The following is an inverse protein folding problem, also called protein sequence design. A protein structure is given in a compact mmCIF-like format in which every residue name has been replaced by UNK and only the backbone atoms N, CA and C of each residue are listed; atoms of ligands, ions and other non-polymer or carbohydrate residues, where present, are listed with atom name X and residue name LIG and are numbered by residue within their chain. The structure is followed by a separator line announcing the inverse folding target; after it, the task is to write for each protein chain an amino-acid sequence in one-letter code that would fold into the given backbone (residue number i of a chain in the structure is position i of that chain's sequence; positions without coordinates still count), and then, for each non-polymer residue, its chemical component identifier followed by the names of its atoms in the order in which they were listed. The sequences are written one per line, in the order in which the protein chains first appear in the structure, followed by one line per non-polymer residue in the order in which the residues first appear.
data_IF_758456496545
#
_entry.id   IF_758456496545
#
_cell.length_a   1.000
_cell.length_b   1.000
_cell.length_c   1.000
_cell.angle_alpha   90.00
_cell.angle_beta   90.00
_cell.angle_gamma   90.00
#
_symmetry.space_group_name_H-M   'P 1'
#
loop_
_entity.id
_entity.type
_entity.pdbx_description
1 polymer ?
#
# COMPACT_ATOMS: atom_id res chain seq x y z
N UNK A 1 -13.99 -15.08 -0.57
CA UNK A 1 -15.02 -15.11 -1.66
C UNK A 1 -13.82 -14.62 -3.09
N UNK A 2 -13.91 -15.18 -3.95
CA UNK A 2 -12.68 -14.92 -5.28
C UNK A 2 -13.79 -13.55 -5.41
N UNK A 3 -12.54 -12.24 -5.86
CA UNK A 3 -12.75 -11.16 -6.74
C UNK A 3 -13.44 -11.33 -8.12
N UNK A 4 -14.27 -10.28 -8.44
CA UNK A 4 -14.89 -10.73 -9.44
C UNK A 4 -13.97 -10.45 -10.58
N UNK A 5 -14.35 -10.92 -11.61
CA UNK A 5 -13.42 -10.46 -12.67
C UNK A 5 -13.33 -8.96 -13.19
N UNK A 6 -12.24 -8.14 -13.66
CA UNK A 6 -12.39 -6.85 -13.97
C UNK A 6 -10.99 -6.49 -14.59
N UNK A 7 -11.18 -5.14 -14.57
CA UNK A 7 -10.05 -4.35 -15.10
C UNK A 7 -9.51 -3.05 -14.11
N UNK A 8 -8.73 -2.67 -14.22
CA UNK A 8 -7.99 -1.21 -13.42
C UNK A 8 -9.32 -0.18 -12.98
N UNK A 9 -10.01 -0.44 -14.19
CA UNK A 9 -11.69 0.91 -13.93
C UNK A 9 -12.69 0.17 -12.97
N UNK A 10 -12.43 -0.91 -12.76
CA UNK A 10 -13.61 -1.76 -11.75
C UNK A 10 -12.43 -1.26 -10.62
N UNK A 11 -11.41 -0.92 -10.06
CA UNK A 11 -10.90 -0.36 -8.85
C UNK A 11 -11.22 1.22 -8.97
N UNK A 12 -11.04 2.11 -9.53
CA UNK A 12 -11.64 3.60 -10.13
C UNK A 12 -12.68 4.18 -10.59
N UNK A 13 -13.48 4.53 -10.07
CA UNK A 13 -14.87 5.20 -11.03
C UNK A 13 -14.25 6.40 -11.49
N UNK A 14 -13.19 6.97 -11.17
CA UNK A 14 -12.79 7.67 -12.28
C UNK A 14 -12.59 7.56 -13.44
N UNK A 15 -11.80 6.14 -13.63
CA UNK A 15 -11.39 5.87 -15.08
C UNK A 15 -12.60 5.23 -15.75
N UNK A 16 -14.18 5.27 -15.34
CA UNK A 16 -15.31 5.17 -16.45
C UNK A 16 -16.09 6.26 -16.90
N UNK A 17 -15.91 6.87 -17.90
CA UNK A 17 -16.20 7.84 -18.55
C UNK A 17 -18.20 7.63 -18.40
N UNK A 18 -18.60 6.94 -18.10
CA UNK A 18 -20.48 7.31 -17.73
C UNK A 18 -20.61 7.15 -15.76
N UNK A 19 -19.16 7.17 -15.01
CA UNK A 19 -19.30 7.23 -13.94
C UNK A 19 -20.13 8.15 -13.41
N UNK A 20 -20.98 8.17 -12.76
CA UNK A 20 -21.75 9.08 -12.22
C UNK A 20 -21.80 8.74 -10.60
N UNK A 21 -21.31 9.73 -9.60
CA UNK A 21 -21.69 9.58 -8.00
C UNK A 21 -23.41 9.60 -7.55
N UNK A 22 -23.70 8.59 -7.52
CA UNK A 22 -24.92 7.85 -6.89
C UNK A 22 -24.63 8.41 -5.09
N UNK A 23 -25.73 9.11 -4.75
CA UNK A 23 -26.09 8.95 -2.61
C UNK A 23 -25.79 7.70 -2.41
N UNK A 24 -25.26 7.52 -1.63
CA UNK A 24 -25.17 6.68 -0.85
C UNK A 24 -26.21 5.88 -0.20
N UNK A 25 -26.98 4.89 0.49
CA UNK A 25 -27.78 4.62 1.43
C UNK A 25 -28.05 4.93 2.30
N UNK A 26 -29.07 5.86 3.16
CA UNK A 26 -29.63 6.27 4.10
C UNK A 26 -28.77 6.30 5.04
N UNK A 27 -29.02 4.87 5.73
CA UNK A 27 -27.71 4.58 6.71
C UNK A 27 -26.32 5.36 6.94
N UNK A 28 -25.75 5.65 5.84
CA UNK A 28 -24.50 6.55 6.02
C UNK A 28 -24.40 8.34 6.41
N UNK A 29 -25.49 8.36 6.08
CA UNK A 29 -26.19 10.09 6.67
C UNK A 29 -26.59 9.33 8.34
N UNK A 30 -26.98 8.10 8.56
CA UNK A 30 -27.23 8.19 10.19
C UNK A 30 -25.58 8.04 10.68
N UNK A 31 -24.66 6.97 9.78
CA UNK A 31 -23.27 7.03 10.42
C UNK A 31 -22.52 7.97 11.15
N UNK A 32 -23.18 9.08 9.43
CA UNK A 32 -22.16 10.31 10.11
C UNK A 32 -22.80 11.21 11.14
N UNK A 33 -24.40 11.23 11.27
CA UNK A 33 -24.84 11.99 12.56
C UNK A 33 -24.30 11.03 13.76
N UNK A 34 -23.84 9.64 13.59
CA UNK A 34 -23.26 9.41 15.35
C UNK A 34 -22.41 9.42 15.53
N UNK A 35 -21.44 10.30 14.43
CA UNK A 35 -20.20 10.33 14.92
C UNK A 35 -20.14 11.92 15.10
N UNK A 36 -21.34 12.44 14.42
CA UNK A 36 -21.66 13.92 14.46
C UNK A 36 -21.73 14.89 15.99
N UNK A 37 -22.87 14.24 16.43
CA UNK A 37 -23.86 14.32 17.08
C UNK A 37 -23.03 14.37 18.37
N UNK A 38 -21.99 13.51 18.59
CA UNK A 38 -21.24 12.85 19.77
C UNK A 38 -20.24 14.19 20.03
N UNK A 39 -19.46 14.68 18.80
CA UNK A 39 -18.52 15.31 19.04
C UNK A 39 -18.44 16.71 18.76
N UNK A 40 -20.05 17.34 18.56
CA UNK A 40 -20.19 18.08 17.21
C UNK A 40 -19.11 19.50 17.94
N UNK A 41 -18.91 19.97 18.91
CA UNK A 41 -18.26 21.33 19.17
C UNK A 41 -17.12 20.76 18.79
N UNK A 42 -16.38 19.66 19.19
CA UNK A 42 -14.90 19.34 18.89
C UNK A 42 -14.95 18.87 17.54
N UNK A 43 -15.44 18.41 16.78
CA UNK A 43 -15.09 18.42 15.42
C UNK A 43 -15.25 20.16 14.58
N UNK A 44 -16.09 20.63 14.94
CA UNK A 44 -16.33 21.76 14.26
C UNK A 44 -14.73 22.94 14.63
N UNK A 45 -14.59 22.58 15.89
CA UNK A 45 -13.08 23.35 16.37
C UNK A 45 -11.94 22.50 15.83
N UNK A 46 -11.43 21.30 15.79
CA UNK A 46 -10.73 20.50 14.94
C UNK A 46 -10.77 20.95 13.53
N UNK A 47 -11.74 21.00 12.58
CA UNK A 47 -11.82 21.49 11.44
C UNK A 47 -10.98 22.77 10.79
N UNK A 48 -11.50 23.71 12.42
CA UNK A 48 -10.82 25.26 12.02
C UNK A 48 -9.65 24.94 12.41
N UNK A 49 -8.99 24.13 12.88
CA UNK A 49 -7.89 24.15 13.15
C UNK A 49 -6.46 23.70 12.50
N UNK A 50 -7.22 22.34 11.70
CA UNK A 50 -6.77 21.88 10.72
C UNK A 50 -6.27 22.82 9.95
N UNK A 51 -7.57 23.47 8.98
CA UNK A 51 -6.96 23.43 7.34
C UNK A 51 -5.76 24.82 7.31
N UNK A 52 -5.44 25.57 8.57
CA UNK A 52 -4.73 26.21 8.09
C UNK A 52 -3.35 25.53 8.46
N UNK A 53 -2.74 24.72 9.57
CA UNK A 53 -1.94 23.74 9.59
C UNK A 53 -1.83 22.75 8.33
N UNK A 54 -2.77 22.46 7.85
CA UNK A 54 -2.81 21.93 6.35
C UNK A 54 -2.17 23.02 5.40
N UNK A 55 -2.80 24.02 5.37
CA UNK A 55 -1.78 25.05 4.49
C UNK A 55 -0.35 25.15 4.60
N UNK A 56 -0.09 25.21 6.24
CA UNK A 56 1.64 25.47 6.23
C UNK A 56 2.30 24.22 5.62
N UNK A 57 1.83 22.87 5.48
CA UNK A 57 2.17 21.72 4.70
C UNK A 57 2.38 21.75 2.99
N UNK A 58 1.37 22.29 2.82
CA UNK A 58 1.06 22.62 1.34
C UNK A 58 2.06 23.63 1.14
N UNK A 59 2.27 24.82 1.92
CA UNK A 59 3.73 25.74 1.63
C UNK A 59 5.18 24.93 1.73
N UNK A 60 5.16 23.89 2.73
CA UNK A 60 6.07 23.17 2.84
C UNK A 60 6.58 22.31 1.87
N UNK A 61 5.25 21.30 1.35
CA UNK A 61 5.54 20.90 -0.53
C UNK A 61 5.47 21.59 -1.27
N UNK A 62 5.02 22.50 -1.38
CA UNK A 62 5.29 23.94 -2.68
C UNK A 62 6.75 24.10 -3.13
N UNK A 63 7.26 24.28 -1.53
CA UNK A 63 8.64 24.76 -1.64
C UNK A 63 9.94 23.96 -1.90
N UNK A 64 9.77 22.78 -1.78
CA UNK A 64 10.62 21.91 -1.55
C UNK A 64 10.60 20.58 -2.35
N UNK A 65 9.22 20.99 -3.07
CA UNK A 65 8.94 19.53 -4.27
C UNK A 65 9.22 18.22 -3.94
N UNK A 66 10.13 17.22 -4.55
CA UNK A 66 10.41 16.10 -4.28
C UNK A 66 11.20 16.09 -3.53
N UNK A 67 12.20 17.00 -2.84
CA UNK A 67 13.21 16.74 -2.06
C UNK A 67 12.36 16.81 -0.48
N UNK A 68 11.03 17.07 -0.66
CA UNK A 68 10.71 16.73 0.92
C UNK A 68 10.51 15.07 1.34
N UNK A 69 11.07 14.42 0.23
CA UNK A 69 10.66 12.81 0.53
C UNK A 69 11.99 12.30 0.83
N UNK A 70 12.26 11.85 2.20
CA UNK A 70 13.88 11.44 2.31
C UNK A 70 14.16 9.88 1.80
N UNK A 71 15.33 10.18 1.78
CA UNK A 71 16.19 9.13 1.12
C UNK A 71 17.28 8.68 2.23
N UNK A 72 17.36 7.60 2.08
CA UNK A 72 18.36 6.36 3.36
C UNK A 72 19.08 5.34 2.47
N UNK A 73 20.50 5.48 2.90
CA UNK A 73 20.90 4.47 2.10
C UNK A 73 20.80 2.72 2.87
N UNK A 74 20.34 1.73 1.94
CA UNK A 74 20.36 0.49 2.60
C UNK A 74 21.83 -0.20 3.63
N UNK A 75 22.73 0.51 3.53
CA UNK A 75 23.94 0.40 4.25
C UNK A 75 23.64 1.21 6.06
N UNK A 76 23.50 2.40 6.07
CA UNK A 76 22.74 2.89 7.13
C UNK A 76 21.65 2.05 7.49
N UNK A 77 20.49 1.45 6.95
CA UNK A 77 19.74 0.76 7.16
C UNK A 77 19.99 -0.39 8.11
N UNK A 78 20.41 -1.32 7.20
CA UNK A 78 21.15 -2.34 8.00
C UNK A 78 22.27 -2.65 9.34
N UNK A 79 23.07 -1.02 9.21
CA UNK A 79 24.13 -0.58 10.34
C UNK A 79 23.43 -0.17 11.31
N UNK A 80 21.81 0.41 11.77
CA UNK A 80 21.23 0.96 12.22
C UNK A 80 21.61 2.68 12.70
N UNK A 81 22.41 2.82 11.46
CA UNK A 81 22.61 4.72 11.51
C UNK A 81 22.30 5.70 10.60
N UNK A 82 21.06 5.14 10.20
CA UNK A 82 19.61 6.69 10.03
C UNK A 82 20.12 6.89 11.13
N UNK A 83 20.13 8.62 10.86
CA UNK A 83 19.58 9.74 11.69
C UNK A 83 18.09 10.00 12.47
N UNK A 84 18.56 9.95 13.34
CA UNK A 84 16.93 10.59 14.31
C UNK A 84 15.95 11.20 13.80
N UNK A 85 16.88 12.46 13.39
CA UNK A 85 15.96 13.34 12.25
C UNK A 85 15.39 13.25 11.01
N UNK A 86 16.47 12.04 10.33
CA UNK A 86 15.55 11.45 9.26
C UNK A 86 14.71 10.47 9.43
N UNK A 87 14.69 9.57 10.48
CA UNK A 87 13.61 9.32 11.04
C UNK A 87 12.27 9.41 11.22
N UNK A 88 12.15 10.88 11.93
CA UNK A 88 11.42 11.70 12.67
C UNK A 88 10.53 12.29 11.02
N UNK A 89 11.70 12.26 10.27
CA UNK A 89 11.66 12.85 9.01
C UNK A 89 10.40 11.83 7.66
N UNK A 90 11.01 10.62 8.25
CA UNK A 90 9.83 9.79 7.62
C UNK A 90 8.53 9.33 8.30
N UNK A 91 8.85 9.21 9.17
CA UNK A 91 7.38 9.03 10.29
C UNK A 91 6.31 10.59 9.49
N UNK A 92 6.95 11.72 9.36
CA UNK A 92 5.95 12.79 9.39
C UNK A 92 5.53 12.79 8.04
N UNK A 93 6.39 12.52 7.16
CA UNK A 93 5.89 12.26 5.43
C UNK A 93 5.08 11.13 5.08
N UNK A 94 5.52 10.46 5.76
CA UNK A 94 4.66 8.47 5.71
C UNK A 94 5.67 8.35 4.32
N UNK A 95 6.78 8.30 3.68
CA UNK A 95 7.29 7.96 2.44
C UNK A 95 8.72 7.86 2.39
N UNK A 96 9.53 7.03 2.47
CA UNK A 96 10.74 7.01 1.96
C UNK A 96 11.48 6.25 0.39
N UNK A 97 12.91 6.81 -0.25
CA UNK A 97 13.36 5.94 -1.03
C UNK A 97 15.05 5.34 -0.03
N UNK A 98 14.55 4.47 0.05
CA UNK A 98 15.74 3.19 0.21
C UNK A 98 16.49 2.98 -0.79
N UNK A 99 18.10 3.52 -0.86
CA UNK A 99 18.61 3.73 -2.20
C UNK A 99 19.84 2.21 -1.76
N UNK A 100 20.26 1.37 -2.77
CA UNK A 100 21.04 0.36 -2.97
C UNK A 100 20.28 -0.37 -2.23
N UNK A 101 19.12 -1.15 -2.48
CA UNK A 101 18.73 -2.42 -1.11
C UNK A 101 19.40 -3.32 -1.98
N UNK A 102 19.02 -3.71 -3.54
CA UNK A 102 19.70 -4.27 -3.95
C UNK A 102 20.99 -4.21 -5.25
N UNK A 103 22.31 -4.85 -5.60
CA UNK A 103 22.71 -4.26 -6.55
C UNK A 103 22.45 -4.23 -8.19
N UNK A 104 22.67 -3.09 -8.31
CA UNK A 104 22.52 -2.58 -9.95
C UNK A 104 22.24 -3.55 -10.98
N UNK A 105 23.09 -4.39 -10.77
CA UNK A 105 23.35 -5.72 -11.65
C UNK A 105 22.34 -6.45 -11.64
N UNK A 106 22.27 -7.30 -10.53
CA UNK A 106 20.86 -7.87 -10.15
C UNK A 106 19.58 -7.17 -10.17
N UNK A 107 19.23 -6.15 -9.82
CA UNK A 107 17.97 -5.76 -10.30
C UNK A 107 17.81 -5.58 -12.11
N UNK A 108 18.69 -5.12 -12.28
CA UNK A 108 18.29 -5.36 -13.87
C UNK A 108 18.59 -6.89 -14.70
N UNK A 109 19.53 -7.73 -14.50
CA UNK A 109 19.30 -8.62 -14.60
C UNK A 109 17.64 -9.53 -14.15
N UNK A 110 17.27 -9.36 -13.50
CA UNK A 110 15.82 -9.45 -12.54
C UNK A 110 14.95 -9.33 -14.02
N UNK A 111 15.53 -7.45 -14.66
CA UNK A 111 13.96 -7.03 -15.72
C UNK A 111 14.57 -7.98 -16.92
N UNK A 112 15.44 -8.37 -16.97
CA UNK A 112 16.09 -8.96 -18.57
C UNK A 112 15.14 -10.51 -18.31
N UNK A 113 15.40 -11.44 -17.46
CA UNK A 113 14.56 -12.79 -16.70
C UNK A 113 13.07 -12.05 -16.80
N UNK A 114 12.77 -11.35 -16.91
CA UNK A 114 11.12 -11.10 -16.37
C UNK A 114 10.55 -10.86 -18.22
N UNK A 115 11.52 -9.97 -18.85
CA UNK A 115 11.16 -9.69 -20.18
C UNK A 115 11.48 -11.40 -20.86
N UNK A 116 12.39 -11.91 -20.94
CA UNK A 116 12.47 -12.95 -21.60
C UNK A 116 11.33 -14.21 -20.86
N UNK A 117 11.03 -13.94 -19.89
CA UNK A 117 9.97 -15.12 -19.41
C UNK A 117 8.68 -14.74 -19.75
N UNK A 118 8.47 -13.16 -20.07
CA UNK A 118 7.42 -13.18 -20.81
C UNK A 118 7.35 -13.01 -22.59
N UNK A 119 8.49 -12.85 -23.25
CA UNK A 119 8.98 -13.35 -24.36
C UNK A 119 8.75 -15.04 -24.93
N UNK A 120 8.23 -15.86 -23.94
CA UNK A 120 8.65 -16.91 -23.83
C UNK A 120 7.60 -17.74 -23.78
N UNK A 121 6.21 -16.75 -23.25
CA UNK A 121 5.28 -17.62 -22.64
C UNK A 121 3.92 -16.17 -23.04
N UNK A 122 4.45 -15.42 -24.39
CA UNK A 122 3.64 -14.75 -24.88
C UNK A 122 1.88 -14.44 -25.41
N UNK A 123 1.49 -16.23 -25.46
CA UNK A 123 0.50 -16.43 -25.68
C UNK A 123 -0.49 -16.22 -24.72
N UNK A 124 0.00 -16.47 -22.80
CA UNK A 124 -0.95 -16.46 -22.51
C UNK A 124 -1.05 -15.66 -21.36
N UNK A 125 0.27 -14.49 -21.35
CA UNK A 125 0.83 -13.79 -20.44
C UNK A 125 -0.31 -12.11 -20.43
N UNK A 126 -1.21 -12.61 -19.16
CA UNK A 126 -2.04 -10.98 -19.29
C UNK A 126 -1.65 -10.05 -19.13
N UNK A 127 -1.64 -8.69 -19.60
CA UNK A 127 -1.21 -7.42 -19.13
C UNK A 127 -2.03 -6.47 -19.73
N UNK A 128 -1.75 -4.96 -18.64
CA UNK A 128 -3.06 -4.04 -19.00
C UNK A 128 -2.37 -2.37 -19.25
N UNK A 129 -2.63 -1.54 -20.07
CA UNK A 129 -3.79 -2.03 -21.45
C UNK A 129 -2.88 -3.04 -22.07
N UNK A 130 -4.32 -3.61 -23.03
CA UNK A 130 -4.19 -5.37 -24.05
C UNK A 130 -3.14 -3.97 -24.92
N UNK A 131 -3.08 -2.87 -25.73
CA UNK A 131 -2.53 -2.68 -26.87
C UNK A 131 -1.09 -1.84 -26.59
N UNK A 132 -1.08 -1.75 -24.79
CA UNK A 132 0.01 -0.97 -24.58
C UNK A 132 0.49 -1.30 -23.29
N UNK A 133 0.73 -2.89 -23.00
CA UNK A 133 1.46 -3.31 -21.85
C UNK A 133 1.96 -2.79 -21.04
N UNK A 134 2.19 -2.70 -19.85
CA UNK A 134 2.54 -2.23 -18.75
C UNK A 134 2.45 -2.24 -17.42
N UNK A 135 1.35 -2.76 -16.81
CA UNK A 135 0.98 -3.62 -15.83
C UNK A 135 0.72 -5.25 -16.42
N UNK A 136 1.65 -6.28 -16.11
CA UNK A 136 1.69 -7.65 -16.00
C UNK A 136 0.78 -8.53 -14.80
N UNK A 137 -0.22 -9.57 -15.21
CA UNK A 137 -0.52 -10.49 -14.00
C UNK A 137 0.55 -11.43 -14.07
N UNK A 138 1.76 -11.39 -13.57
CA UNK A 138 2.79 -12.37 -13.26
C UNK A 138 2.60 -11.91 -11.53
N UNK A 139 2.97 -13.04 -11.29
CA UNK A 139 2.86 -13.32 -9.64
C UNK A 139 4.51 -13.86 -9.08
N UNK A 140 4.68 -14.59 -10.03
CA UNK A 140 5.24 -16.28 -9.53
C UNK A 140 7.04 -16.43 -10.55
N UNK A 141 6.89 -15.17 -11.54
CA UNK A 141 8.31 -15.30 -12.08
C UNK A 141 9.72 -15.39 -11.26
N UNK A 142 10.08 -16.18 -11.46
CA UNK A 142 11.92 -16.44 -10.44
C UNK A 142 12.47 -15.44 -10.25
N UNK A 143 12.60 -14.40 -11.27
CA UNK A 143 12.81 -12.67 -10.58
C UNK A 143 11.88 -12.15 -9.36
N UNK A 144 10.65 -12.06 -10.10
CA UNK A 144 9.55 -11.79 -8.47
C UNK A 144 10.03 -12.50 -7.13
N UNK A 145 10.22 -14.01 -7.31
CA UNK A 145 10.18 -14.76 -5.96
C UNK A 145 11.85 -14.57 -5.15
N UNK A 146 12.79 -14.49 -6.40
CA UNK A 146 14.14 -13.52 -5.82
C UNK A 146 14.33 -12.53 -5.48
N UNK A 147 13.15 -11.82 -6.03
CA UNK A 147 13.42 -10.28 -5.71
C UNK A 147 12.48 -9.87 -3.74
N UNK A 148 11.13 -10.67 -3.43
CA UNK A 148 10.74 -10.93 -2.42
C UNK A 148 11.64 -11.95 -1.77
N UNK A 149 12.20 -12.57 -1.56
CA UNK A 149 13.33 -13.54 -0.75
C UNK A 149 14.17 -12.88 -0.68
N UNK A 150 14.83 -12.03 -1.40
CA UNK A 150 16.11 -11.69 -1.23
C UNK A 150 16.13 -10.71 0.40
N UNK A 151 17.96 -11.42 0.97
CA UNK A 151 17.48 -11.12 2.33
C UNK A 151 18.01 -9.35 2.47
N UNK A 152 18.37 -8.57 1.69
CA UNK A 152 17.93 -7.42 1.63
C UNK A 152 16.91 -6.84 1.88
N UNK A 153 16.23 -7.47 1.24
CA UNK A 153 14.56 -6.82 0.92
C UNK A 153 13.74 -7.31 2.16
N UNK A 154 13.92 -8.42 2.60
CA UNK A 154 13.54 -9.16 4.17
C UNK A 154 13.86 -7.83 4.66
N UNK A 155 15.52 -7.50 5.05
CA UNK A 155 16.17 -6.37 6.02
C UNK A 155 15.33 -5.20 6.08
N UNK A 156 14.99 -4.77 4.75
CA UNK A 156 14.61 -3.80 4.35
C UNK A 156 12.81 -3.26 4.85
N UNK A 157 12.30 -4.77 4.82
CA UNK A 157 11.10 -4.82 5.54
C UNK A 157 11.38 -4.65 6.61
N UNK A 158 11.80 -5.61 7.43
CA UNK A 158 12.38 -5.12 9.33
C UNK A 158 12.51 -3.90 9.57
N UNK A 159 13.20 -3.00 8.86
CA UNK A 159 13.09 -1.76 9.03
C UNK A 159 12.07 -1.03 8.97
N UNK A 160 11.46 -0.80 7.84
CA UNK A 160 10.27 -0.14 7.48
C UNK A 160 9.04 -0.73 8.75
N UNK A 161 8.93 -2.30 9.18
CA UNK A 161 7.97 -2.57 10.46
C UNK A 161 8.32 -2.28 11.36
N UNK A 162 9.77 -1.74 11.50
CA UNK A 162 9.92 -1.25 13.09
C UNK A 162 9.85 0.25 13.12
N UNK A 163 9.43 1.46 12.39
CA UNK A 163 8.37 2.02 11.90
C UNK A 163 7.05 2.40 12.69
N UNK A 164 6.78 1.18 13.12
CA UNK A 164 5.37 0.66 13.74
C UNK A 164 5.61 0.25 14.96
N UNK A 165 4.19 0.25 15.73
CA UNK A 165 4.53 0.25 17.17
C UNK A 165 2.98 -0.40 17.34
N UNK A 166 2.35 -1.10 18.51
CA UNK A 166 1.04 -0.60 19.12
C UNK A 166 1.09 -0.07 20.25
N UNK A 167 0.14 0.22 20.56
CA UNK A 167 -0.44 1.04 21.85
C UNK A 167 -0.27 -0.07 23.33
N UNK A 168 -0.98 -1.31 22.70
CA UNK A 168 -1.71 -2.63 23.02
C UNK A 168 -0.19 -3.31 23.60
N UNK A 169 0.19 -4.11 24.13
CA UNK A 169 1.49 -5.12 24.30
C UNK A 169 0.62 -6.74 24.42
N UNK A 170 -0.44 -6.39 24.15
CA UNK A 170 -1.50 -7.68 23.56
C UNK A 170 -2.07 -8.19 22.63
N UNK A 171 -2.08 -6.89 21.52
CA UNK A 171 -1.92 -6.53 19.82
C UNK A 171 -0.97 -7.98 19.44
N UNK A 172 -1.92 -8.94 18.59
CA UNK A 172 -1.32 -10.32 17.92
C UNK A 172 -0.85 -9.89 16.64
N UNK A 173 0.73 -9.11 17.20
CA UNK A 173 1.42 -8.61 15.64
C UNK A 173 2.90 -9.13 16.40
N UNK A 174 3.91 -9.38 14.97
CA UNK A 174 4.89 -9.25 14.93
C UNK A 174 5.48 -8.39 14.03
N UNK A 175 6.57 -7.16 13.99
CA UNK A 175 6.97 -5.91 13.27
C UNK A 175 7.98 -7.10 12.91
N UNK A 176 8.60 -8.22 13.13
CA UNK A 176 10.05 -8.67 13.25
C UNK A 176 10.42 -9.64 12.09
N UNK A 177 9.10 -10.29 12.02
CA UNK A 177 8.80 -11.38 11.05
C UNK A 177 8.03 -10.31 9.48
N UNK A 178 8.68 -10.00 8.40
CA UNK A 178 7.87 -9.87 7.64
C UNK A 178 7.39 -10.95 6.86
N UNK A 179 6.18 -11.06 6.49
CA UNK A 179 5.43 -11.80 5.40
C UNK A 179 5.65 -11.58 4.04
N UNK A 180 5.42 -12.06 3.27
CA UNK A 180 5.09 -12.10 1.50
C UNK A 180 4.17 -11.67 1.27
N UNK A 181 3.72 -10.70 0.20
CA UNK A 181 2.67 -10.42 -0.50
C UNK A 181 2.73 -10.73 -1.82
N UNK A 182 2.20 -11.61 -2.72
CA UNK A 182 2.68 -11.79 -4.00
C UNK A 182 1.57 -10.78 -4.76
N UNK A 183 2.49 -9.89 -5.82
CA UNK A 183 1.55 -9.09 -6.55
C UNK A 183 2.46 -8.46 -8.12
N UNK A 184 1.81 -7.80 -8.64
CA UNK A 184 2.22 -7.63 -9.96
C UNK A 184 3.57 -7.01 -10.18
N UNK A 185 3.61 -7.06 -11.68
CA UNK A 185 5.07 -6.03 -11.79
C UNK A 185 4.65 -5.15 -12.83
N UNK A 186 5.58 -4.09 -13.14
CA UNK A 186 5.09 -2.81 -14.02
C UNK A 186 6.37 -3.01 -14.89
N UNK A 187 6.01 -2.41 -16.33
CA UNK A 187 6.59 -2.26 -17.48
C UNK A 187 6.43 -1.43 -18.06
N UNK A 188 6.50 0.36 -17.59
CA UNK A 188 5.77 0.90 -18.47
C UNK A 188 6.93 1.84 -19.44
N UNK A 189 6.35 1.52 -20.67
CA UNK A 189 7.50 2.22 -21.54
C UNK A 189 7.42 3.73 -21.91
N UNK A 190 7.83 4.39 -22.55
CA UNK A 190 7.64 5.94 -23.12
C UNK A 190 6.60 5.94 -23.70
N UNK A 191 6.00 7.37 -23.61
CA UNK A 191 5.00 7.78 -24.14
C UNK A 191 3.80 7.08 -23.46
N UNK A 192 3.77 6.59 -22.88
CA UNK A 192 2.39 5.66 -21.98
C UNK A 192 1.85 6.79 -21.26
N UNK A 193 0.50 7.28 -22.04
CA UNK A 193 -0.65 7.69 -21.75
C UNK A 193 -2.09 7.45 -21.14
N UNK A 194 -1.73 6.21 -20.94
CA UNK A 194 -3.45 4.91 -20.81
C UNK A 194 -3.33 4.60 -19.27
N UNK A 195 -1.95 3.92 -18.51
CA UNK A 195 -2.00 3.94 -17.41
C UNK A 195 -1.61 4.88 -16.68
N UNK A 196 -3.21 5.80 -16.22
CA UNK A 196 -2.84 6.69 -15.46
C UNK A 196 -4.19 6.66 -14.37
N UNK A 197 -3.00 6.74 -12.79
CA UNK A 197 -4.24 6.74 -11.73
C UNK A 197 -3.97 8.42 -10.85
N UNK A 198 -5.25 8.62 -10.88
CA UNK A 198 -5.40 9.48 -9.68
C UNK A 198 -4.90 9.79 -8.28
N UNK A 199 -4.99 10.54 -7.85
CA UNK A 199 -4.47 10.49 -6.28
C UNK A 199 -5.54 10.13 -5.64
N UNK A 200 -5.48 9.05 -4.87
CA UNK A 200 -6.05 7.97 -4.28
C UNK A 200 -5.51 6.98 -2.88
N UNK A 201 -5.84 6.49 -2.16
CA UNK A 201 -5.55 5.64 -0.75
C UNK A 201 -6.45 4.18 -1.01
N UNK A 202 -5.17 3.54 -0.87
CA UNK A 202 -6.00 1.66 -1.11
C UNK A 202 -6.63 1.93 0.23
N UNK A 203 -6.51 -0.06 0.99
CA UNK A 203 -7.12 -0.41 1.94
C UNK A 203 -8.21 0.09 3.06
N UNK A 204 -9.06 -0.34 2.06
CA UNK A 204 -10.86 0.16 2.08
C UNK A 204 -11.02 1.92 1.78
N UNK A 205 -12.36 2.22 1.68
CA UNK A 205 -12.90 3.92 1.46
C UNK A 205 -13.87 3.45 2.75
N UNK A 206 -14.97 3.12 2.45
CA UNK A 206 -15.75 3.71 3.03
C UNK A 206 -15.71 2.62 4.32
N UNK A 207 -15.25 1.64 4.30
CA UNK A 207 -14.82 1.08 5.74
C UNK A 207 -14.13 2.04 6.91
N UNK A 208 -13.25 3.15 6.59
CA UNK A 208 -12.83 3.85 7.73
C UNK A 208 -13.34 4.11 8.52
N UNK A 209 -14.67 4.78 8.11
CA UNK A 209 -16.06 5.02 8.90
C UNK A 209 -17.01 3.71 9.37
N UNK A 210 -17.46 3.20 8.50
CA UNK A 210 -18.60 2.11 8.90
C UNK A 210 -17.97 0.30 9.55
N UNK A 211 -16.41 0.55 9.17
CA UNK A 211 -15.89 -0.82 10.11
C UNK A 211 -15.72 -0.17 11.32
N UNK A 212 -16.59 -1.00 12.76
CA UNK A 212 -16.36 0.13 13.61
C UNK A 212 -14.84 -0.35 14.31
N UNK A 213 -13.94 -0.76 13.71
CA UNK A 213 -12.59 -1.42 14.48
C UNK A 213 -11.59 -0.97 13.41
N UNK A 214 -12.17 -0.73 12.35
CA UNK A 214 -11.18 0.31 11.56
C UNK A 214 -11.43 2.19 11.81
N UNK A 215 -12.84 2.67 12.26
CA UNK A 215 -13.11 3.84 12.97
C UNK A 215 -12.12 3.94 14.17
N UNK A 216 -11.85 2.89 15.01
CA UNK A 216 -10.85 3.15 16.12
C UNK A 216 -9.75 3.29 15.74
N UNK A 217 -9.10 3.38 14.65
CA UNK A 217 -7.68 3.57 14.02
C UNK A 217 -7.21 5.16 14.10
N UNK A 218 -8.90 5.71 13.58
CA UNK A 218 -9.29 7.32 13.44
C UNK A 218 -9.84 7.72 14.76
N UNK A 219 -9.78 7.01 15.38
CA UNK A 219 -10.82 7.66 16.91
C UNK A 219 -10.12 9.11 17.29
N UNK A 220 -9.09 9.24 17.50
CA UNK A 220 -8.69 10.36 18.21
C UNK A 220 -9.24 11.69 16.98
N UNK A 221 -9.05 11.42 15.48
CA UNK A 221 -9.38 12.52 14.55
C UNK A 221 -11.18 12.85 14.93
N UNK A 222 -11.90 11.22 15.09
CA UNK A 222 -13.19 11.67 15.22
C UNK A 222 -13.64 11.86 16.34
N UNK A 223 -13.01 11.88 17.30
CA UNK A 223 -13.13 13.01 18.54
C UNK A 223 -12.72 14.34 18.66
N UNK A 224 -12.56 15.18 17.75
CA UNK A 224 -11.72 16.50 17.28
C UNK A 224 -10.45 16.33 17.85
N UNK A 225 -9.64 15.84 18.01
CA UNK A 225 -8.25 15.73 18.42
C UNK A 225 -7.40 15.15 17.13
N UNK A 226 -7.28 15.59 16.39
CA UNK A 226 -6.47 15.16 14.81
C UNK A 226 -4.95 15.41 15.53
N UNK A 227 -4.89 15.85 16.53
CA UNK A 227 -3.36 16.74 16.87
C UNK A 227 -2.46 15.03 17.59
N UNK A 228 -3.42 14.57 18.24
CA UNK A 228 -3.23 13.28 18.98
C UNK A 228 -3.51 12.11 18.02
N UNK A 229 -3.54 12.12 16.61
CA UNK A 229 -3.62 10.78 15.56
C UNK A 229 -2.46 10.61 15.60
N UNK A 230 -2.05 9.35 15.87
CA UNK A 230 -0.94 8.44 15.54
C UNK A 230 -0.82 7.74 14.20
N UNK A 231 -0.36 7.88 13.12
CA UNK A 231 -0.76 7.20 12.10
C UNK A 231 0.10 5.34 11.89
N UNK A 232 1.20 5.41 12.81
CA UNK A 232 2.22 4.15 13.57
C UNK A 232 1.81 3.09 14.00
N UNK A 233 0.45 4.11 14.72
CA UNK A 233 0.13 2.63 15.76
C UNK A 233 -1.01 1.63 14.93
N UNK A 234 -0.58 0.29 15.18
CA UNK A 234 -1.10 -0.66 14.41
C UNK A 234 -2.64 -1.61 15.40
N UNK A 235 -2.25 -0.85 16.97
CA UNK A 235 -3.28 -1.73 17.48
C UNK A 235 -4.83 -2.06 17.00
N UNK A 236 -5.33 -0.91 16.15
CA UNK A 236 -6.80 -1.85 15.93
C UNK A 236 -6.84 -1.75 14.47
N UNK A 237 -5.67 -1.82 13.38
CA UNK A 237 -5.78 -2.24 12.13
C UNK A 237 -5.44 -3.11 11.84
N UNK A 238 -4.65 -4.55 12.65
CA UNK A 238 -4.53 -5.51 12.39
C UNK A 238 -5.85 -6.59 12.66
N UNK A 239 -6.38 -5.58 13.14
CA UNK A 239 -8.59 -6.48 12.95
C UNK A 239 -9.56 -5.98 12.47
N UNK A 240 -9.28 -4.51 11.55
CA UNK A 240 -9.48 -3.81 11.11
C UNK A 240 -10.19 -4.44 9.88
N UNK A 241 -11.64 -4.51 9.13
CA UNK A 241 -12.10 -4.70 8.26
C UNK A 241 -12.14 -4.14 7.13
N UNK A 242 -11.04 -3.95 5.98
CA UNK A 242 -10.33 -3.03 4.72
C UNK A 242 -11.47 -3.26 4.03
N UNK A 243 -12.40 -4.78 3.68
CA UNK A 243 -13.44 -4.68 2.48
C UNK A 243 -14.35 -5.30 3.50
N UNK A 244 -15.79 -4.46 3.11
CA UNK A 244 -16.46 -4.73 3.70
C UNK A 244 -17.25 -5.33 2.52
N UNK A 245 -17.47 -4.99 1.01
CA UNK A 245 -17.82 -4.83 0.05
C UNK A 245 -17.56 -5.85 -1.26
N UNK A 246 -16.28 -6.72 -0.46
CA UNK A 246 -15.69 -7.79 -1.88
C UNK A 246 -15.60 -6.90 -3.38
N UNK A 247 -14.39 -5.81 -2.59
CA UNK A 247 -14.04 -4.37 -3.49
C UNK A 247 -12.99 -5.77 -4.53
N UNK A 248 -13.32 -4.70 -5.93
CA UNK A 248 -12.02 -5.55 -6.88
C UNK A 248 -10.83 -5.48 -6.48
N UNK A 249 -10.77 -4.03 -6.51
CA UNK A 249 -9.18 -3.55 -5.79
C UNK A 249 -8.82 -3.92 -4.17
N UNK A 250 -9.52 -4.71 -3.52
CA UNK A 250 -9.48 -4.67 -1.86
C UNK A 250 -8.39 -5.85 -1.55
N UNK A 251 -7.24 -5.22 -0.49
CA UNK A 251 -6.82 -5.98 -0.41
C UNK A 251 -6.90 -7.25 1.20
N UNK A 252 -6.37 -8.13 0.88
CA UNK A 252 -6.91 -8.95 1.95
C UNK A 252 -5.36 -9.43 3.13
N UNK A 253 -4.47 -8.44 2.66
CA UNK A 253 -3.44 -7.99 3.76
C UNK A 253 -3.26 -6.94 4.31
N UNK A 254 -3.21 -6.74 5.97
CA UNK A 254 -2.62 -5.48 6.05
C UNK A 254 -1.40 -5.59 5.21
N UNK A 255 -1.16 -3.97 4.79
CA UNK A 255 0.46 -3.56 4.03
C UNK A 255 0.38 -2.57 4.95
N UNK A 256 1.41 -2.31 5.89
CA UNK A 256 2.19 -1.23 6.65
C UNK A 256 2.68 -0.05 5.50
N UNK A 257 3.58 -0.36 4.53
CA UNK A 257 3.42 0.20 3.93
C UNK A 257 3.36 -0.60 2.34
N UNK A 258 3.12 0.25 1.35
CA UNK A 258 3.13 -0.31 0.20
C UNK A 258 4.18 0.28 -0.60
N UNK A 259 5.24 -0.67 -1.16
CA UNK A 259 6.19 -0.38 -2.21
C UNK A 259 6.47 -0.85 -3.35
N UNK A 260 7.72 -0.38 -3.83
CA UNK A 260 7.98 -1.23 -5.10
C UNK A 260 9.42 -1.10 -5.24
N UNK A 261 10.34 -2.19 -5.86
CA UNK A 261 11.72 -2.53 -5.85
C UNK A 261 11.99 -1.85 -7.49
N UNK A 262 12.32 -1.05 -7.57
CA UNK A 262 13.01 -0.43 -8.82
C UNK A 262 13.70 -1.43 -10.25
N UNK A 263 13.55 -1.32 -10.78
CA UNK A 263 14.27 -2.00 -11.94
C UNK A 263 14.71 -1.32 -12.90
N UNK A 264 14.53 -0.30 -13.27
CA UNK A 264 14.71 1.05 -14.22
C UNK A 264 15.42 2.19 -13.41
N UNK A 265 16.21 2.78 -14.38
CA UNK A 265 16.65 3.92 -13.78
C UNK A 265 14.76 5.37 -13.87
N UNK A 266 14.86 6.11 -13.31
CA UNK A 266 13.28 6.54 -13.23
C UNK A 266 13.33 7.86 -13.08
N UNK A 267 13.28 9.01 -13.64
CA UNK A 267 13.07 10.56 -12.70
C UNK A 267 12.10 10.72 -12.96
N UNK A 268 11.47 11.91 -12.05
CA UNK A 268 10.22 12.68 -11.99
C UNK A 268 9.72 13.06 -13.56
N UNK A 269 8.72 13.08 -13.54
CA UNK A 269 7.33 12.85 -15.01
C UNK A 269 8.35 11.52 -15.68
N UNK A 270 8.55 10.87 -15.41
CA UNK A 270 9.13 9.71 -16.40
C UNK A 270 8.40 8.50 -16.37
N UNK A 271 6.75 8.70 -15.41
CA UNK A 271 6.23 7.27 -16.14
C UNK A 271 6.35 6.92 -13.81
N UNK A 272 6.34 7.71 -13.17
CA UNK A 272 7.13 7.32 -11.64
C UNK A 272 5.55 7.55 -10.74
N UNK A 273 5.64 7.54 -10.04
CA UNK A 273 5.02 7.70 -8.25
C UNK A 273 5.01 9.09 -8.09
N UNK A 274 3.66 9.58 -7.43
CA UNK A 274 3.76 10.63 -6.50
C UNK A 274 3.14 10.57 -5.48
N UNK A 275 3.49 10.66 -4.51
CA UNK A 275 2.85 11.00 -3.26
C UNK A 275 2.38 12.52 -2.47
N UNK A 276 1.62 12.48 -1.33
CA UNK A 276 1.31 13.66 -0.96
C UNK A 276 2.01 13.49 0.49
N UNK A 277 2.83 14.14 0.73
CA UNK A 277 4.15 13.60 1.80
C UNK A 277 3.06 14.58 3.32
N UNK A 278 2.33 14.63 3.53
CA UNK A 278 2.12 15.30 4.73
C UNK A 278 0.74 14.35 5.69
N UNK A 279 1.47 13.42 5.74
CA UNK A 279 0.48 12.00 6.35
C UNK A 279 -0.68 12.14 7.60
N UNK A 280 -0.17 13.26 8.19
CA UNK A 280 -0.89 12.99 9.33
C UNK A 280 -2.17 14.32 9.20
N UNK A 281 -1.89 15.06 8.08
CA UNK A 281 -2.72 16.07 7.54
C UNK A 281 -3.70 15.20 6.92
N UNK A 282 -2.88 15.23 5.85
CA UNK A 282 -3.98 14.11 4.62
C UNK A 282 -4.70 12.96 5.05
N UNK A 283 -4.29 12.14 6.15
CA UNK A 283 -5.84 11.37 6.90
C UNK A 283 -6.20 12.21 7.45
N UNK A 284 -6.22 13.33 8.72
CA UNK A 284 -7.36 13.81 9.00
C UNK A 284 -8.33 14.33 8.32
N UNK A 285 -7.73 14.75 7.44
CA UNK A 285 -8.74 15.96 6.17
C UNK A 285 -9.85 14.91 5.71
N UNK A 286 -9.07 14.00 5.18
CA UNK A 286 -9.87 12.93 4.39
C UNK A 286 -11.00 12.45 5.54
N UNK A 287 -10.38 12.01 7.05
CA UNK A 287 -11.73 10.96 7.72
C UNK A 287 -13.01 12.63 8.35
N UNK A 288 -12.34 13.68 8.23
CA UNK A 288 -12.68 14.85 8.50
C UNK A 288 -14.02 15.74 7.72
N UNK A 289 -13.73 15.50 6.26
CA UNK A 289 -13.93 15.94 5.41
C UNK A 289 -15.36 15.73 4.76
N UNK A 290 -16.04 14.47 4.93
CA UNK A 290 -17.40 14.56 5.12
C UNK A 290 -18.63 14.62 5.71
N UNK A 291 -18.02 15.74 7.11
CA UNK A 291 -18.75 16.29 7.58
C UNK A 291 -18.94 18.14 7.62
N UNK A 292 -17.93 18.66 6.91
CA UNK A 292 -17.90 19.91 6.22
C UNK A 292 -18.36 20.04 5.23
N UNK A 293 -19.07 20.98 4.59
CA UNK A 293 -18.73 21.65 3.47
C UNK A 293 -17.72 22.75 3.57
N UNK A 294 -17.08 22.22 2.58
CA UNK A 294 -15.43 22.84 2.04
C UNK A 294 -15.42 24.38 1.45
N UNK A 295 -16.35 24.78 1.78
CA UNK A 295 -16.25 26.33 1.15
C UNK A 295 -16.83 27.24 1.98
N UNK A 296 -17.80 26.96 2.90
CA UNK A 296 -18.64 27.30 3.69
C UNK A 296 -18.12 26.99 5.54
N UNK A 297 -17.45 25.62 5.75
CA UNK A 297 -17.11 25.28 6.50
C UNK A 297 -17.80 25.03 7.85
N UNK A 298 -19.23 24.66 6.88
CA UNK A 298 -20.53 24.38 7.94
C UNK A 298 -20.71 23.00 7.89
N UNK A 299 -21.53 22.18 9.28
CA UNK A 299 -21.54 20.76 9.03
C UNK A 299 -22.57 20.40 7.59
N UNK A 300 -21.89 19.30 7.02
CA UNK A 300 -22.86 18.67 5.43
C UNK A 300 -22.61 17.26 6.19
N UNK A 301 -24.13 17.17 6.68
CA UNK A 301 -24.87 16.08 7.48
C UNK A 301 -25.54 15.21 6.50
N UNK A 302 -25.01 15.12 5.21
CA UNK A 302 -26.27 14.43 4.52
C UNK A 302 -25.07 12.76 4.46
N UNK A 303 -25.82 12.07 3.24
CA UNK A 303 -25.31 10.77 2.91
C UNK A 303 -24.16 10.75 2.06
N UNK A 304 -23.53 11.75 2.00
CA UNK A 304 -22.39 11.90 0.97
C UNK A 304 -21.09 11.99 1.24
N UNK A 305 -20.48 11.08 0.80
CA UNK A 305 -18.74 10.74 1.19
C UNK A 305 -17.95 11.22 0.34
N UNK A 306 -17.30 12.09 0.13
CA UNK A 306 -16.24 12.85 -0.79
C UNK A 306 -15.26 11.79 -1.40
N UNK A 307 -15.20 11.26 -2.67
CA UNK A 307 -14.31 10.37 -3.15
C UNK A 307 -14.70 8.61 -3.06
N UNK A 308 -15.29 8.55 -1.79
CA UNK A 308 -15.47 7.31 -1.20
C UNK A 308 -16.82 6.54 -2.43
N UNK A 309 -16.66 5.17 -2.79
CA UNK A 309 -17.29 4.49 -3.27
C UNK A 309 -17.48 2.84 -2.97
N UNK A 310 -18.83 2.20 -2.47
CA UNK A 310 -18.57 0.98 -1.87
C UNK A 310 -17.65 -0.20 -3.19
N UNK A 311 -16.75 -0.56 -1.96
CA UNK A 311 -16.04 -1.70 -3.46
C UNK A 311 -14.63 -0.99 -3.80
N UNK A 312 -14.80 0.46 -4.15
CA UNK A 312 -13.67 0.78 -5.20
C UNK A 312 -12.61 1.54 -3.84
N UNK A 313 -11.42 1.85 -4.48
CA UNK A 313 -10.71 2.74 -3.54
C UNK A 313 -11.20 4.07 -2.87
N UNK A 314 -10.16 5.10 -2.49
CA UNK A 314 -10.70 6.06 -1.82
C UNK A 314 -9.49 7.19 -2.58
N UNK A 315 -10.83 8.22 -3.55
CA UNK A 315 -10.30 8.99 -4.76
C UNK A 315 -10.52 9.99 -4.42
N UNK A 316 -9.15 11.37 -4.68
CA UNK A 316 -9.43 12.60 -4.15
C UNK A 316 -9.29 13.51 -5.74
N UNK A 317 -9.82 14.42 -5.54
CA UNK A 317 -9.65 15.62 -6.85
C UNK A 317 -9.74 16.90 -6.24
N UNK A 318 -9.44 18.10 -7.25
CA UNK A 318 -9.43 19.58 -6.70
C UNK A 318 -10.82 19.96 -6.30
N UNK A 319 -11.79 19.31 -6.84
CA UNK A 319 -13.46 19.70 -6.57
C UNK A 319 -13.78 19.03 -5.83
N UNK A 320 -14.00 17.88 -4.95
CA UNK A 320 -14.50 17.57 -3.91
C UNK A 320 -13.01 17.81 -2.67
N UNK A 321 -11.99 18.10 -2.66
CA UNK A 321 -11.06 17.70 -1.40
C UNK A 321 -9.83 19.33 -2.02
N UNK A 322 -10.72 20.35 -2.08
CA UNK A 322 -9.72 21.51 -2.94
C UNK A 322 -8.43 22.30 -1.56
N UNK A 323 -8.63 21.79 -0.29
CA UNK A 323 -7.67 22.12 0.68
C UNK A 323 -6.36 21.68 0.65
N UNK A 324 -6.43 20.16 -0.28
CA UNK A 324 -5.05 19.45 -0.19
C UNK A 324 -4.41 20.08 -1.29
N UNK A 325 -4.49 21.03 -2.25
CA UNK A 325 -3.97 21.52 -2.78
C UNK A 325 -3.28 20.78 -4.19
N UNK A 326 -4.04 19.22 -4.83
CA UNK A 326 -3.57 18.29 -4.84
C UNK A 326 -2.62 18.21 -6.20
N UNK A 327 -2.64 19.33 -7.16
CA UNK A 327 -1.90 19.78 -8.28
C UNK A 327 -0.66 20.25 -8.17
N UNK A 328 -0.15 20.90 -6.61
CA UNK A 328 1.09 21.22 -5.76
C UNK A 328 1.43 20.24 -4.41
N UNK A 329 1.16 19.46 -4.29
CA UNK A 329 0.76 18.49 -3.32
C UNK A 329 1.03 16.96 -3.53
N UNK A 330 0.75 16.87 -4.49
CA UNK A 330 1.07 15.34 -5.38
C UNK A 330 2.71 15.58 -6.31
N UNK A 331 3.67 15.63 -5.08
CA UNK A 331 5.15 15.59 -5.68
C UNK A 331 5.20 14.15 -6.12
N UNK A 332 6.35 14.29 -7.03
CA UNK A 332 7.26 13.00 -7.71
C UNK A 332 8.05 12.36 -6.59
N UNK A 333 7.96 10.96 -6.71
CA UNK A 333 9.15 10.32 -6.15
C UNK A 333 10.59 10.94 -6.32
N UNK A 334 11.78 11.17 -5.74
CA UNK A 334 12.93 11.43 -6.60
C UNK A 334 13.26 10.38 -6.95
N UNK A 335 14.18 10.62 -8.28
CA UNK A 335 14.99 9.90 -8.67
C UNK A 335 15.35 8.55 -8.27
N UNK A 336 15.14 7.59 -8.93
CA UNK A 336 15.74 6.40 -8.57
C UNK A 336 16.02 5.22 -9.04
N UNK A 337 17.06 4.59 -9.35
CA UNK A 337 18.20 3.47 -10.17
C UNK A 337 17.67 1.96 -9.42
N UNK A 338 17.82 1.15 -10.52
CA UNK A 338 17.59 0.14 -10.62
C UNK A 338 18.17 -0.49 -9.09
N UNK A 339 17.60 -1.24 -8.06
CA UNK A 339 17.75 -1.76 -6.85
C UNK A 339 17.30 -0.64 -5.74
N UNK A 340 17.20 0.58 -6.08
CA UNK A 340 16.79 1.17 -5.03
C UNK A 340 15.08 0.81 -4.73
N UNK A 341 14.68 1.32 -3.50
CA UNK A 341 13.06 0.43 -3.10
C UNK A 341 12.37 1.54 -2.40
N UNK A 342 10.93 2.22 -3.06
CA UNK A 342 10.16 3.21 -2.89
C UNK A 342 9.10 2.53 -1.86
N UNK A 343 9.19 3.49 -0.29
CA UNK A 343 8.27 2.81 -0.03
C UNK A 343 7.21 4.02 0.67
N UNK A 344 5.63 3.45 0.72
CA UNK A 344 4.91 4.95 1.12
C UNK A 344 3.78 4.24 2.25
N UNK A 345 3.57 4.53 3.34
CA UNK A 345 2.69 4.15 4.68
C UNK A 345 1.30 3.47 4.11
N UNK A 346 0.45 2.77 4.29
CA UNK A 346 -0.72 2.67 3.71
C UNK A 346 -1.66 3.91 3.49
N UNK A 347 -1.67 4.62 3.99
CA UNK A 347 -3.40 5.55 4.44
C UNK A 347 -2.53 7.26 3.38
N UNK A 348 -1.39 6.82 3.11
CA UNK A 348 -0.61 7.91 2.04
C UNK A 348 -1.15 8.17 1.28
N UNK A 349 -1.98 9.47 0.38
CA UNK A 349 -2.33 9.98 -0.40
C UNK A 349 -1.03 9.03 -1.95
N UNK A 350 -1.22 8.91 -2.67
CA UNK A 350 -0.23 8.38 -4.09
C UNK A 350 -1.22 8.42 -5.79
N UNK A 351 -0.48 8.79 -6.26
CA UNK A 351 -1.06 8.82 -7.69
C UNK A 351 0.48 8.18 -8.72
N UNK A 352 0.13 8.29 -10.45
CA UNK A 352 1.02 7.85 -11.07
C UNK A 352 1.17 8.72 -12.02
N UNK A 353 2.30 9.52 -12.59
CA UNK A 353 2.33 10.03 -13.80
C UNK A 353 1.31 10.09 -14.80
N UNK A 354 0.84 11.25 -15.29
CA UNK A 354 -0.49 10.91 -16.28
C UNK A 354 0.30 10.60 -17.76
N UNK A 355 1.59 10.98 -18.00
CA UNK A 355 2.07 10.66 -19.08
C UNK A 355 3.52 10.23 -18.85
N UNK A 356 4.35 9.04 -19.20
CA UNK A 356 5.84 9.18 -19.36
C UNK A 356 6.53 9.68 -20.36
N UNK A 357 7.42 11.25 -19.79
CA UNK A 357 7.78 11.86 -20.74
C UNK A 357 9.38 11.44 -21.31
N UNK A 358 10.03 10.06 -20.23
CA UNK A 358 11.21 9.85 -20.33
C UNK A 358 11.53 8.88 -21.71
N UNK A 359 13.05 8.37 -21.79
CA UNK A 359 13.16 7.96 -22.99
C UNK A 359 13.36 6.47 -22.56
N UNK A 360 13.71 5.53 -21.49
CA UNK A 360 14.17 4.58 -21.43
C UNK A 360 12.42 3.94 -20.35
N UNK A 361 12.15 2.74 -20.19
CA UNK A 361 10.80 2.62 -19.93
C UNK A 361 11.11 2.20 -17.54
N UNK A 362 10.40 2.97 -17.14
CA UNK A 362 9.98 2.85 -16.16
C UNK A 362 9.15 1.50 -15.14
N UNK A 363 10.05 0.68 -14.88
CA UNK A 363 10.23 -1.00 -14.48
C UNK A 363 10.01 -1.09 -13.15
N UNK A 364 9.13 -1.87 -12.42
CA UNK A 364 9.09 -1.72 -10.28
C UNK A 364 8.59 -3.14 -10.42
N UNK A 365 8.73 -3.49 -9.51
CA UNK A 365 8.06 -5.18 -8.87
C UNK A 365 7.34 -4.35 -7.84
N UNK A 366 5.94 -4.89 -7.94
CA UNK A 366 5.24 -4.10 -6.36
C UNK A 366 5.63 -4.97 -5.05
N UNK A 367 6.21 -4.76 -4.15
CA UNK A 367 6.89 -5.43 -3.04
C UNK A 367 6.63 -5.12 -1.82
N UNK A 368 5.19 -5.02 -0.99
CA UNK A 368 4.79 -4.38 0.22
C UNK A 368 5.41 -4.52 1.49
N UNK A 369 5.74 -3.93 2.54
CA UNK A 369 5.82 -4.72 3.72
C UNK A 369 4.47 -4.44 4.58
N UNK A 370 4.38 -6.29 4.86
CA UNK A 370 3.52 -6.64 5.67
C UNK A 370 3.72 -7.13 6.95
N UNK A 371 3.29 -7.23 7.83
CA UNK A 371 3.41 -7.28 9.30
C UNK A 371 2.89 -8.84 9.48
N UNK A 372 3.44 -9.83 10.07
CA UNK A 372 2.77 -10.92 11.05
C UNK A 372 1.74 -10.62 11.94
N UNK A 373 0.42 -10.46 10.91
CA UNK A 373 -0.78 -10.59 12.22
C UNK A 373 -1.86 -11.80 11.74
N UNK A 374 -2.77 -11.70 12.39
CA UNK A 374 -3.67 -13.18 12.37
C UNK A 374 -4.66 -13.23 11.04
N UNK A 375 -4.62 -11.94 10.31
CA UNK A 375 -5.10 -11.85 9.02
C UNK A 375 -4.32 -12.11 7.42
N UNK A 376 -2.88 -11.67 7.78
CA UNK A 376 -1.92 -11.54 7.13
C UNK A 376 -1.55 -13.28 7.18
N UNK A 377 -1.50 -14.17 8.23
CA UNK A 377 -1.29 -15.39 8.32
C UNK A 377 -2.11 -15.98 7.26
N UNK A 378 -3.43 -15.89 7.91
CA UNK A 378 -4.59 -16.55 6.85
C UNK A 378 -4.65 -16.54 5.50
N UNK A 379 -4.21 -15.25 4.85
CA UNK A 379 -4.37 -14.82 3.74
C UNK A 379 -2.89 -15.90 3.01
N UNK A 380 -1.74 -15.57 4.00
CA UNK A 380 -0.46 -16.55 3.66
C UNK A 380 -0.69 -17.82 3.29
N UNK A 381 -1.40 -18.54 3.66
CA UNK A 381 -1.76 -19.65 3.84
C UNK A 381 -2.40 -19.91 2.10
N UNK A 382 -2.90 -19.10 1.89
CA UNK A 382 -4.08 -18.90 0.66
C UNK A 382 -3.45 -18.74 -0.47
N UNK A 383 -2.22 -17.79 -0.26
CA UNK A 383 -1.13 -17.15 -1.10
C UNK A 383 -0.01 -18.71 -1.34
N UNK A 384 -0.14 -19.41 -0.64
CA UNK A 384 0.86 -20.97 -0.92
C UNK A 384 0.28 -21.46 -1.71
N UNK A 385 -0.92 -21.76 -1.60
CA UNK A 385 -1.99 -22.77 -2.35
C UNK A 385 -1.97 -22.62 -3.53
N UNK A 386 -1.72 -20.87 -3.91
CA UNK A 386 -1.89 -20.50 -5.72
C UNK A 386 -0.18 -20.58 -5.88
N UNK A 387 0.57 -20.38 -5.26
CA UNK A 387 2.11 -20.24 -5.34
C UNK A 387 2.40 -21.60 -6.29
N UNK A 388 1.90 -22.82 -5.11
CA UNK A 388 2.41 -24.28 -5.57
C UNK A 388 1.45 -25.08 -6.57
N UNK A 389 0.23 -23.78 -7.01
CA UNK A 389 -0.58 -24.17 -8.26
C UNK A 389 -0.08 -23.16 -9.21
N UNK A 390 0.95 -22.38 -8.98
CA UNK A 390 1.14 -21.10 -9.85
C UNK A 390 0.09 -20.43 -10.75
N UNK A 391 -1.14 -20.34 -9.55
CA UNK A 391 -2.67 -20.20 -9.82
C UNK A 391 -2.28 -18.01 -9.68
N UNK A 392 -2.96 -17.09 -10.11
CA UNK A 392 -2.97 -15.84 -9.38
C UNK A 392 -3.45 -15.86 -7.66
N UNK A 393 -2.83 -14.84 -7.42
CA UNK A 393 -3.28 -14.70 -5.92
C UNK A 393 -4.86 -14.45 -5.75
N UNK A 394 -5.29 -14.69 -4.39
CA UNK A 394 -6.70 -14.83 -4.22
C UNK A 394 -7.25 -13.30 -4.60
N UNK A 395 -6.40 -12.07 -4.25
CA UNK A 395 -7.06 -10.89 -4.42
C UNK A 395 -6.84 -10.59 -5.73
N UNK A 396 -6.54 -11.32 -6.54
CA UNK A 396 -6.18 -10.89 -8.15
C UNK A 396 -7.37 -11.49 -9.11
N UNK A 397 -7.47 -11.15 -10.13
CA UNK A 397 -8.90 -11.24 -11.07
C UNK A 397 -7.97 -12.86 -11.70
N UNK A 398 -8.78 -13.68 -11.98
CA UNK A 398 -8.61 -15.19 -12.48
C UNK A 398 -7.80 -15.93 -10.95
N UNK A 399 -8.06 -15.61 -9.71
CA UNK A 399 -7.76 -16.56 -8.68
C UNK A 399 -8.23 -18.18 -8.54
N UNK A 400 -7.17 -19.01 -8.17
CA UNK A 400 -6.93 -20.73 -8.39
C UNK A 400 -7.77 -21.03 -9.85
N UNK A 401 -7.31 -20.20 -10.75
CA UNK A 401 -7.27 -20.69 -12.50
C UNK A 401 -5.67 -20.88 -12.83
N UNK A 402 -5.79 -21.39 -14.24
CA UNK A 402 -4.07 -21.84 -14.78
C UNK A 402 -2.36 -20.74 -14.39
N UNK A 403 -3.21 -19.61 -14.60
CA UNK A 403 -2.31 -19.07 -13.94
C UNK A 403 -1.04 -18.74 -14.94
N UNK A 404 0.25 -19.18 -14.48
CA UNK A 404 1.63 -19.00 -14.88
C UNK A 404 1.79 -20.87 -14.78
N UNK A 405 0.96 -21.76 -14.58
CA UNK A 405 0.91 -23.06 -14.77
C UNK A 405 1.27 -23.56 -16.08
N UNK A 406 2.63 -24.28 -16.15
CA UNK A 406 3.40 -24.59 -17.23
C UNK A 406 3.80 -23.70 -18.01
N UNK A 407 4.24 -22.56 -18.18
CA UNK A 407 5.30 -21.43 -18.00
C UNK A 407 6.32 -22.23 -18.78
N UNK A 408 6.55 -22.05 -19.37
CA UNK A 408 8.36 -21.79 -19.98
C UNK A 408 9.24 -21.43 -18.90
N UNK A 409 10.60 -21.54 -17.84
CA UNK A 409 11.19 -21.26 -17.41
C UNK A 409 10.30 -20.83 -15.57
N UNK A 410 9.10 -21.49 -15.54
CA UNK A 410 8.53 -21.67 -14.09
C UNK A 410 9.59 -21.35 -12.84
N UNK A 411 9.00 -21.03 -11.99
CA UNK A 411 10.04 -21.69 -11.01
C UNK A 411 9.99 -22.44 -10.35
N UNK A 412 11.14 -22.91 -10.00
CA UNK A 412 11.17 -23.99 -8.83
C UNK A 412 11.67 -23.70 -7.50
N UNK A 413 10.46 -23.62 -6.33
CA UNK A 413 10.12 -23.08 -5.45
C UNK A 413 11.75 -23.75 -4.04
N UNK A 414 12.34 -24.72 -4.75
CA UNK A 414 13.87 -25.31 -3.92
C UNK A 414 14.64 -24.39 -4.36
N UNK A 415 14.79 -23.28 -5.45
CA UNK A 415 15.66 -23.11 -5.55
C UNK A 415 15.45 -21.21 -4.57
N UNK A 416 14.47 -20.90 -3.59
CA UNK A 416 14.41 -19.89 -2.92
C UNK A 416 14.61 -20.01 -1.29
N UNK A 417 15.27 -19.16 -1.09
CA UNK A 417 16.34 -19.50 0.01
C UNK A 417 15.47 -19.56 1.02
N UNK A 418 16.17 -20.67 2.39
CA UNK A 418 14.91 -20.73 3.59
C UNK A 418 13.85 -19.86 4.02
N UNK A 419 14.98 -18.80 4.37
CA UNK A 419 14.33 -17.39 5.05
C UNK A 419 12.95 -16.99 4.03
N UNK A 420 12.98 -17.41 2.91
CA UNK A 420 12.28 -16.38 1.74
C UNK A 420 10.35 -17.51 1.91
N UNK A 421 11.25 -18.58 1.71
CA UNK A 421 10.13 -19.65 1.68
C UNK A 421 9.39 -19.59 3.18
N UNK A 422 10.04 -19.40 4.28
CA UNK A 422 9.27 -19.75 5.49
C UNK A 422 8.33 -18.06 5.49
N UNK A 423 8.66 -16.80 4.75
CA UNK A 423 8.50 -15.54 4.69
C UNK A 423 7.06 -15.97 3.73
N UNK A 424 6.90 -16.93 3.29
CA UNK A 424 5.91 -17.09 1.89
C UNK A 424 5.08 -18.23 2.63
N UNK A 425 5.29 -18.82 3.86
CA UNK A 425 4.59 -19.71 4.44
C UNK A 425 4.91 -20.88 4.40
N UNK A 426 5.82 -21.23 3.02
CA UNK A 426 6.86 -22.28 2.69
C UNK A 426 8.09 -23.31 3.58
N UNK A 427 8.37 -24.03 3.01
CA UNK A 427 9.00 -24.65 3.84
C UNK A 427 8.61 -25.54 5.39
N UNK A 428 9.71 -25.63 5.95
CA UNK A 428 9.55 -26.76 7.34
C UNK A 428 10.23 -25.50 8.61
N UNK A 429 10.76 -24.83 8.34
CA UNK A 429 11.69 -24.02 9.04
C UNK A 429 10.41 -22.86 9.85
N UNK A 430 9.93 -22.81 11.18
CA UNK A 430 9.01 -22.14 12.01
C UNK A 430 9.49 -21.14 12.16
N UNK A 431 9.08 -19.91 12.53
CA UNK A 431 9.89 -18.56 13.27
C UNK A 431 9.97 -19.11 14.42
N UNK A 432 10.72 -18.35 15.01
CA UNK A 432 11.30 -18.63 16.77
C UNK A 432 10.62 -17.66 17.47
N UNK A 433 10.37 -17.66 18.56
CA UNK A 433 9.59 -17.27 19.93
C UNK A 433 10.51 -17.18 20.75
N UNK A 434 10.56 -15.66 21.15
CA UNK A 434 12.01 -15.22 21.88
C UNK A 434 11.04 -14.65 23.27
N UNK A 435 11.95 -15.01 24.06
CA UNK A 435 11.78 -14.10 25.39
C UNK A 435 11.52 -12.97 25.84
N UNK A 436 11.90 -11.76 25.02
CA UNK A 436 11.30 -10.45 24.83
C UNK A 436 10.16 -9.46 23.78
N UNK A 437 9.69 -10.76 23.24
CA UNK A 437 8.41 -10.62 22.51
C UNK A 437 7.67 -10.31 23.24
N UNK A 438 6.73 -9.38 23.39
CA UNK A 438 5.63 -9.28 23.94
C UNK A 438 4.76 -10.51 23.84
N UNK A 439 3.75 -10.74 24.49
CA UNK A 439 2.84 -11.64 25.00
C UNK A 439 1.72 -11.82 23.56
N UNK A 440 1.50 -10.55 23.20
CA UNK A 440 0.68 -10.30 21.63
C UNK A 440 1.43 -11.17 20.28
N UNK A 441 3.07 -10.95 20.28
CA UNK A 441 3.82 -10.77 19.44
C UNK A 441 4.27 -12.86 19.44
N UNK A 442 4.10 -13.46 21.09
CA UNK A 442 3.92 -14.59 20.83
C UNK A 442 3.22 -15.33 20.41
N UNK A 443 2.02 -14.91 20.53
CA UNK A 443 0.71 -14.97 20.30
C UNK A 443 0.76 -15.66 18.96
N UNK A 444 0.81 -14.20 18.06
CA UNK A 444 0.58 -14.53 16.99
C UNK A 444 1.52 -15.48 15.80
N UNK A 445 3.16 -15.55 16.82
CA UNK A 445 3.97 -16.53 15.70
C UNK A 445 3.79 -17.35 15.94
N UNK A 446 3.19 -18.06 17.58
CA UNK A 446 3.04 -19.38 17.68
C UNK A 446 1.59 -19.82 16.19
N UNK A 447 0.61 -18.94 16.49
CA UNK A 447 -0.55 -19.25 15.69
C UNK A 447 -0.04 -19.50 14.13
N UNK A 448 0.79 -18.07 14.01
CA UNK A 448 1.54 -18.47 12.52
C UNK A 448 2.47 -20.03 12.22
N UNK A 449 3.06 -20.33 13.15
CA UNK A 449 3.91 -21.72 13.01
C UNK A 449 3.01 -22.96 12.76
N UNK A 450 1.81 -22.90 13.94
CA UNK A 450 0.70 -24.23 13.96
C UNK A 450 -0.30 -24.24 12.88
N UNK A 451 -0.65 -22.90 12.01
CA UNK A 451 -0.90 -22.49 10.85
C UNK A 451 -0.45 -22.94 9.23
N UNK A 452 0.88 -22.79 9.56
CA UNK A 452 1.93 -22.73 8.23
C UNK A 452 2.57 -24.08 8.37
N UNK A 453 2.92 -24.67 9.65
CA UNK A 453 4.41 -25.92 10.14
C UNK A 453 3.24 -27.04 10.86
N UNK A 454 2.17 -26.29 11.37
CA UNK A 454 1.67 -27.49 12.25
C UNK A 454 1.36 -28.88 11.84
N UNK A 455 1.01 -28.73 11.08
CA UNK A 455 0.39 -30.15 9.72
C UNK A 455 1.55 -31.16 9.00
N UNK A 456 2.93 -31.24 9.22
CA UNK A 456 3.79 -31.28 9.14
C UNK A 456 4.03 -33.45 9.55
#
# INVERSE_FOLDING_TARGET
MTKAAGNISSVFPSLRPDYKPEPLPSRFRDLKLQYFQKNEKALKQSWKRLLPSLEEEVQQIKLKGSDIIPSVKYSDVVNGTVPDATLAEIHHRGSVVIRNVVPRSQALSWKTQVQEYIAANQERVKAFPVDSPAVYELYWTPSQAAARSNAHMLATQRFLQRLWHSSDPSTRISTRNPLTYADRLRIRQPGDAKFTLGPHIDGGSLERWEDPEYARVYASILAGRWEDYDPWDAKHRVAAKMDLYNGAGACSMLRFLQGWLSMSHTAPGEGSLHVCPMLRHSTAYTILRPFFDPHSGEPLLDNTFPGSVPGACQEYNPITHPHLELEATMVSVPEVEPGDYVAWHCDSLHSVDREHRGTGDSSVMYIPATPMCEMNVEYLVKQRQAALSYSPPWDFPGAGGTGEAGFKGALDWETITPEGRRAMGLGQSPWEVTTDMSEGEKAVVKAANELCFGQI
#
